data_IF_498037965620
#
_entry.id   IF_498037965620
#
_cell.length_a   1.000
_cell.length_b   1.000
_cell.length_c   1.000
_cell.angle_alpha   90.00
_cell.angle_beta   90.00
_cell.angle_gamma   90.00
#
_symmetry.space_group_name_H-M   'P 1'
#
loop_
_entity.id
_entity.type
_entity.pdbx_description
1 polymer ?
#
# COMPACT_ATOMS: atom_id res chain seq x y z
N UNK A 1 -33.83 -42.58 -13.94
CA UNK A 1 -32.53 -41.70 -14.75
C UNK A 1 -32.97 -40.16 -14.89
N UNK A 2 -31.99 -39.50 -14.40
CA UNK A 2 -31.61 -37.79 -14.56
C UNK A 2 -31.36 -37.69 -16.07
N UNK A 3 -32.35 -37.19 -16.71
CA UNK A 3 -31.73 -36.63 -18.26
C UNK A 3 -30.73 -35.76 -18.00
N UNK A 4 -29.49 -35.87 -18.75
CA UNK A 4 -28.58 -34.88 -18.99
C UNK A 4 -29.04 -33.29 -18.45
N UNK A 5 -30.08 -32.79 -19.29
CA UNK A 5 -30.13 -31.48 -19.24
C UNK A 5 -30.68 -30.76 -18.12
N UNK A 6 -31.25 -31.88 -17.69
CA UNK A 6 -31.62 -31.80 -15.71
C UNK A 6 -30.21 -31.73 -15.33
N UNK A 7 -29.25 -32.31 -15.33
CA UNK A 7 -27.94 -32.51 -14.13
C UNK A 7 -27.30 -31.19 -15.04
N UNK A 8 -27.09 -30.27 -16.12
CA UNK A 8 -26.60 -29.05 -16.32
C UNK A 8 -27.24 -28.06 -15.43
N UNK A 9 -28.84 -28.13 -15.27
CA UNK A 9 -29.58 -27.29 -14.54
C UNK A 9 -29.29 -27.08 -13.09
N UNK A 10 -29.00 -28.11 -12.36
CA UNK A 10 -28.04 -28.81 -10.96
C UNK A 10 -26.83 -28.13 -10.73
N UNK A 11 -26.37 -28.22 -11.78
CA UNK A 11 -25.03 -27.68 -11.40
C UNK A 11 -24.82 -26.05 -11.93
N UNK A 12 -25.87 -25.23 -12.79
CA UNK A 12 -26.05 -24.25 -12.50
C UNK A 12 -26.24 -23.76 -10.93
N UNK A 13 -27.48 -24.33 -10.74
CA UNK A 13 -27.98 -23.86 -9.48
C UNK A 13 -27.00 -23.95 -7.90
N UNK A 14 -26.44 -25.28 -7.94
CA UNK A 14 -24.96 -25.27 -7.19
C UNK A 14 -24.36 -23.99 -6.96
N UNK A 15 -24.15 -23.41 -8.17
CA UNK A 15 -23.22 -22.44 -8.41
C UNK A 15 -23.80 -21.01 -7.46
N UNK A 16 -24.78 -20.82 -8.29
CA UNK A 16 -25.61 -19.66 -7.79
C UNK A 16 -25.69 -20.02 -6.50
N UNK A 17 -26.41 -20.97 -5.52
CA UNK A 17 -26.42 -21.20 -4.50
C UNK A 17 -25.16 -20.77 -3.44
N UNK A 18 -23.54 -21.47 -4.57
CA UNK A 18 -22.53 -20.66 -3.38
C UNK A 18 -22.16 -19.38 -3.22
N UNK A 19 -22.43 -18.50 -4.67
CA UNK A 19 -22.77 -17.26 -5.15
C UNK A 19 -23.49 -16.50 -3.97
N UNK A 20 -24.77 -17.19 -3.85
CA UNK A 20 -25.05 -16.28 -2.27
C UNK A 20 -25.33 -16.70 -1.46
N UNK A 21 -24.46 -17.50 -0.81
CA UNK A 21 -24.05 -17.74 0.52
C UNK A 21 -22.33 -17.10 0.32
N UNK A 22 -21.75 -17.07 -0.50
CA UNK A 22 -20.65 -15.95 -0.58
C UNK A 22 -21.23 -14.66 0.00
N UNK A 23 -22.23 -14.21 -0.86
CA UNK A 23 -22.81 -12.87 -0.47
C UNK A 23 -23.58 -12.59 0.84
N UNK A 24 -23.64 -13.70 1.32
CA UNK A 24 -24.28 -13.74 2.83
C UNK A 24 -23.72 -13.52 3.44
N UNK A 25 -22.71 -13.54 3.45
CA UNK A 25 -21.28 -14.41 4.45
C UNK A 25 -20.36 -13.25 4.41
N UNK A 26 -20.17 -12.33 3.71
CA UNK A 26 -19.05 -11.26 3.23
C UNK A 26 -19.86 -10.35 4.21
N UNK A 27 -19.12 -10.11 5.76
CA UNK A 27 -19.00 -8.76 6.83
C UNK A 27 -19.51 -7.44 6.24
N UNK A 28 -20.84 -7.18 6.26
CA UNK A 28 -21.21 -5.94 5.98
C UNK A 28 -20.06 -4.83 6.68
N UNK A 29 -19.43 -4.67 7.23
CA UNK A 29 -18.28 -3.68 7.59
C UNK A 29 -17.44 -3.79 6.02
N UNK A 30 -16.96 -4.54 5.43
CA UNK A 30 -16.92 -4.47 3.94
C UNK A 30 -17.76 -3.12 2.81
N UNK A 31 -18.99 -3.37 3.19
CA UNK A 31 -19.86 -2.69 2.25
C UNK A 31 -19.74 -1.28 2.95
N UNK A 32 -20.16 -0.99 4.07
CA UNK A 32 -20.42 0.33 4.76
C UNK A 32 -18.80 1.30 4.50
N UNK A 33 -17.83 0.68 3.94
CA UNK A 33 -17.08 1.65 3.33
C UNK A 33 -17.27 2.67 1.93
N UNK A 34 -18.03 1.56 0.91
CA UNK A 34 -18.58 2.41 0.11
C UNK A 34 -19.68 3.30 -0.26
N UNK A 35 -20.78 2.74 0.92
CA UNK A 35 -21.71 3.35 1.33
C UNK A 35 -22.02 4.68 1.87
N UNK A 36 -21.05 5.45 2.67
CA UNK A 36 -20.86 6.35 3.72
C UNK A 36 -20.52 7.83 2.70
N UNK A 37 -20.43 7.98 1.31
CA UNK A 37 -20.08 9.10 1.08
C UNK A 37 -21.53 9.45 0.03
N UNK A 38 -22.49 9.75 0.81
CA UNK A 38 -23.64 10.18 0.88
C UNK A 38 -24.42 9.98 1.91
N UNK A 39 -24.55 11.21 2.36
CA UNK A 39 -24.98 12.55 3.23
C UNK A 39 -25.11 13.42 5.27
N UNK A 40 -24.38 13.98 4.96
CA UNK A 40 -24.40 15.05 6.03
C UNK A 40 -23.61 14.95 7.34
N UNK A 41 -23.04 16.43 7.29
CA UNK A 41 -22.80 17.15 8.82
C UNK A 41 -21.02 17.23 8.54
N UNK A 42 -20.79 18.31 8.79
CA UNK A 42 -20.05 19.37 9.21
C UNK A 42 -18.50 19.57 8.92
N UNK A 43 -18.27 20.41 8.45
CA UNK A 43 -16.89 21.16 8.05
C UNK A 43 -15.57 20.25 9.07
N UNK A 44 -15.53 19.68 9.76
CA UNK A 44 -14.55 18.79 10.37
C UNK A 44 -13.87 17.07 10.05
N UNK A 45 -14.78 16.85 8.52
CA UNK A 45 -14.75 15.67 8.43
C UNK A 45 -14.41 15.80 6.93
N UNK A 46 -14.06 17.09 6.24
CA UNK A 46 -13.70 17.12 5.16
C UNK A 46 -12.32 17.48 4.63
N UNK A 47 -11.64 18.20 5.65
CA UNK A 47 -10.76 18.57 6.24
C UNK A 47 -9.47 17.30 5.92
N UNK A 48 -9.94 15.79 6.85
CA UNK A 48 -9.14 14.22 7.15
C UNK A 48 -9.41 14.03 5.82
N UNK A 49 -10.47 14.39 5.44
CA UNK A 49 -10.34 13.60 3.90
C UNK A 49 -9.49 14.20 2.70
N UNK A 50 -9.24 15.12 2.91
CA UNK A 50 -8.14 15.89 1.72
C UNK A 50 -6.82 15.50 2.02
N UNK A 51 -6.65 15.34 3.36
CA UNK A 51 -5.39 15.24 3.95
C UNK A 51 -4.58 13.40 3.73
N UNK A 52 -5.81 12.46 3.83
CA UNK A 52 -5.96 11.07 3.96
C UNK A 52 -5.62 10.91 2.65
N UNK A 53 -6.37 11.48 1.71
CA UNK A 53 -6.30 11.80 -0.15
C UNK A 53 -5.04 11.70 -0.27
N UNK A 54 -4.23 12.97 -0.07
CA UNK A 54 -2.81 13.32 -0.21
C UNK A 54 -1.54 12.08 -0.21
N UNK A 55 -1.49 11.35 1.51
CA UNK A 55 -0.70 10.53 1.70
C UNK A 55 -1.04 9.08 0.69
N UNK A 56 -2.69 8.85 0.57
CA UNK A 56 -3.01 7.77 -0.30
C UNK A 56 -2.75 7.97 -1.84
N UNK A 57 -2.56 9.21 -2.27
CA UNK A 57 -2.22 9.42 -3.84
C UNK A 57 -0.82 9.04 -3.84
N UNK A 58 -0.09 9.39 -3.14
CA UNK A 58 1.33 9.19 -2.78
C UNK A 58 1.86 7.95 -2.88
N UNK A 59 0.97 6.94 -2.06
CA UNK A 59 1.07 5.22 -2.02
C UNK A 59 0.78 4.84 -3.32
N UNK A 60 -0.17 5.04 -4.21
CA UNK A 60 -0.85 4.78 -4.91
C UNK A 60 0.30 4.46 -6.41
N UNK A 61 1.10 6.21 -6.64
CA UNK A 61 1.86 6.65 -7.33
C UNK A 61 3.17 5.53 -7.19
N UNK A 62 3.48 5.42 -5.59
CA UNK A 62 4.36 4.46 -5.73
C UNK A 62 4.37 2.90 -5.74
N UNK A 63 3.42 2.46 -5.64
CA UNK A 63 2.66 0.99 -6.29
C UNK A 63 2.87 1.26 -7.47
N UNK A 64 2.03 1.84 -8.22
CA UNK A 64 2.26 1.55 -9.36
C UNK A 64 3.20 1.70 -10.59
N UNK A 65 4.32 2.95 -10.76
CA UNK A 65 5.70 2.57 -10.50
C UNK A 65 6.56 1.28 -10.24
N UNK A 66 6.65 0.99 -8.75
CA UNK A 66 6.46 -0.17 -8.70
C UNK A 66 6.51 -1.42 -8.97
N UNK A 67 4.70 -1.19 -9.55
CA UNK A 67 4.11 -2.48 -10.47
C UNK A 67 4.58 -2.62 -12.05
N UNK A 68 4.59 -1.61 -12.55
CA UNK A 68 5.31 -1.27 -13.30
C UNK A 68 6.88 -1.80 -13.87
N UNK A 69 7.73 -1.66 -12.80
CA UNK A 69 9.24 -2.25 -12.54
C UNK A 69 9.19 -3.46 -12.30
N UNK A 70 8.55 -3.96 -11.64
CA UNK A 70 7.82 -5.70 -11.13
C UNK A 70 7.60 -6.01 -12.87
N UNK A 71 6.79 -6.25 -13.13
CA UNK A 71 6.15 -6.82 -14.39
C UNK A 71 7.06 -6.50 -15.38
N UNK A 72 8.08 -5.38 -15.90
CA UNK A 72 9.26 -5.60 -16.70
C UNK A 72 10.53 -6.45 -16.33
N UNK A 73 10.19 -6.99 -15.04
CA UNK A 73 11.81 -7.86 -14.41
C UNK A 73 11.00 -9.22 -14.15
N UNK A 74 9.76 -9.34 -13.96
CA UNK A 74 9.24 -10.68 -14.32
C UNK A 74 9.10 -11.48 -15.73
N UNK A 75 9.01 -9.95 -16.76
CA UNK A 75 9.07 -10.16 -18.12
C UNK A 75 10.31 -10.60 -18.31
N UNK A 76 11.27 -10.12 -17.93
CA UNK A 76 13.05 -10.86 -18.44
C UNK A 76 12.84 -12.10 -18.03
N UNK A 77 12.32 -12.35 -16.76
CA UNK A 77 12.44 -13.97 -15.99
C UNK A 77 12.23 -14.35 -17.42
N UNK A 78 11.30 -14.61 -18.12
CA UNK A 78 10.49 -15.29 -18.95
C UNK A 78 11.20 -15.21 -20.22
N UNK A 79 11.85 -14.13 -20.34
CA UNK A 79 12.87 -14.39 -22.16
C UNK A 79 13.83 -15.34 -22.04
N UNK A 80 14.31 -15.49 -23.13
CA UNK A 80 15.64 -15.72 -23.71
C UNK A 80 17.11 -15.41 -23.14
N UNK A 81 16.75 -14.99 -22.09
CA UNK A 81 17.97 -13.98 -21.68
C UNK A 81 19.51 -14.89 -20.85
N UNK A 82 20.26 -14.45 -20.63
CA UNK A 82 21.61 -15.11 -19.83
C UNK A 82 20.69 -15.55 -18.87
N UNK A 83 21.94 -16.30 -17.90
CA UNK A 83 21.48 -16.66 -16.72
C UNK A 83 22.18 -15.55 -15.75
N UNK A 84 23.21 -14.61 -16.07
CA UNK A 84 23.40 -13.91 -15.17
C UNK A 84 22.34 -12.17 -15.54
N UNK A 85 21.59 -12.36 -16.15
CA UNK A 85 20.47 -10.89 -16.37
C UNK A 85 19.23 -11.41 -15.98
N UNK A 86 19.14 -13.24 -15.74
CA UNK A 86 17.87 -13.28 -15.13
C UNK A 86 18.40 -13.40 -13.47
N UNK A 87 19.08 -13.64 -13.01
CA UNK A 87 19.60 -13.26 -11.48
C UNK A 87 19.86 -11.86 -11.24
N UNK A 88 19.85 -10.99 -11.97
CA UNK A 88 19.78 -10.10 -11.57
C UNK A 88 18.55 -8.91 -11.64
N UNK A 89 17.92 -9.79 -12.81
CA UNK A 89 16.04 -9.39 -12.54
C UNK A 89 15.80 -10.26 -11.30
N UNK A 90 16.10 -10.99 -10.96
CA UNK A 90 15.70 -11.77 -9.72
C UNK A 90 15.68 -11.07 -8.42
N UNK A 91 17.19 -10.46 -8.50
CA UNK A 91 17.73 -10.02 -6.91
C UNK A 91 16.93 -8.70 -6.71
N UNK A 92 16.95 -7.63 -8.24
CA UNK A 92 16.04 -6.39 -8.03
C UNK A 92 14.63 -7.13 -7.58
N UNK A 93 13.93 -7.82 -8.22
CA UNK A 93 12.83 -8.26 -7.78
C UNK A 93 12.52 -8.51 -6.07
N UNK A 94 13.71 -9.55 -5.85
CA UNK A 94 13.41 -9.41 -4.17
C UNK A 94 13.90 -8.09 -3.59
N UNK A 95 14.84 -7.03 -4.03
CA UNK A 95 15.00 -6.06 -3.28
C UNK A 95 13.52 -5.11 -3.24
N UNK A 96 13.36 -5.00 -4.34
CA UNK A 96 11.85 -3.89 -4.49
C UNK A 96 10.90 -4.78 -2.94
N UNK A 97 10.43 -6.08 -2.92
CA UNK A 97 9.62 -6.78 -2.13
C UNK A 97 10.17 -6.21 -1.11
N UNK A 98 11.99 -6.58 -0.33
CA UNK A 98 12.43 -5.98 0.68
C UNK A 98 12.25 -4.47 1.19
N UNK A 99 12.02 -3.37 0.31
CA UNK A 99 12.02 -2.00 0.58
C UNK A 99 10.60 -1.96 0.92
N UNK A 100 9.40 -2.31 0.02
CA UNK A 100 8.00 -2.39 0.41
C UNK A 100 8.01 -2.71 1.71
N UNK A 101 8.54 -3.37 2.24
CA UNK A 101 8.06 -4.01 3.52
C UNK A 101 8.52 -3.15 4.36
N UNK A 102 9.86 -2.70 4.32
CA UNK A 102 11.25 -1.60 5.47
C UNK A 102 10.31 -0.11 4.98
N UNK A 103 9.55 -0.08 4.16
CA UNK A 103 8.92 0.97 3.53
C UNK A 103 7.71 1.31 5.10
N UNK A 104 6.85 0.03 4.64
CA UNK A 104 5.57 -0.09 5.57
C UNK A 104 5.77 -0.08 7.09
N UNK A 105 7.28 -0.65 7.62
CA UNK A 105 7.49 -0.74 8.94
C UNK A 105 8.13 0.25 9.14
N UNK A 106 8.55 1.15 9.02
CA UNK A 106 9.45 3.06 9.38
C UNK A 106 7.97 3.71 9.09
N UNK A 107 6.71 3.63 8.42
CA UNK A 107 5.33 4.16 8.42
C UNK A 107 4.75 3.98 9.70
N UNK A 108 5.01 2.69 10.10
CA UNK A 108 3.69 2.44 11.55
C UNK A 108 4.87 2.56 12.86
N UNK A 109 6.03 2.67 12.31
CA UNK A 109 7.22 2.72 13.58
C UNK A 109 6.82 4.10 13.95
N UNK A 110 6.86 5.16 12.90
CA UNK A 110 6.61 6.80 13.05
C UNK A 110 4.93 6.66 13.82
N UNK A 111 3.99 6.33 13.08
CA UNK A 111 2.79 6.48 13.72
C UNK A 111 2.70 5.87 14.92
N UNK A 112 3.38 4.93 15.54
CA UNK A 112 3.34 4.14 16.67
C UNK A 112 4.29 5.00 17.79
N UNK A 113 5.03 5.52 16.97
CA UNK A 113 5.68 6.27 18.64
C UNK A 113 6.12 7.50 18.66
N UNK A 114 5.59 8.77 17.43
CA UNK A 114 4.77 9.79 17.29
C UNK A 114 3.24 10.04 17.05
N UNK A 115 2.43 9.26 17.02
CA UNK A 115 1.69 9.40 16.48
C UNK A 115 1.41 10.17 15.07
N UNK A 116 2.15 10.25 13.77
CA UNK A 116 2.29 10.90 12.86
C UNK A 116 1.60 10.09 11.76
N UNK A 117 0.37 10.16 11.09
CA UNK A 117 0.79 9.66 9.78
C UNK A 117 1.43 10.10 8.35
N UNK A 118 2.55 9.09 8.28
CA UNK A 118 3.26 9.73 7.44
C UNK A 118 2.95 8.75 6.04
N UNK A 119 3.95 9.27 4.99
CA UNK A 119 4.53 8.07 3.17
C UNK A 119 6.02 8.36 4.14
N UNK A 120 6.66 6.72 3.04
CA UNK A 120 7.77 6.99 3.64
C UNK A 120 8.59 6.44 2.00
N UNK A 121 9.26 7.00 1.14
CA UNK A 121 9.87 6.12 0.12
C UNK A 121 10.99 6.09 0.57
N UNK A 122 12.27 4.48 0.30
CA UNK A 122 13.31 4.27 0.44
C UNK A 122 13.79 4.15 -1.03
N UNK A 123 14.47 4.85 -1.10
CA UNK A 123 15.23 4.71 -2.89
C UNK A 123 17.07 4.84 -2.42
N UNK A 124 17.39 3.00 -2.20
CA UNK A 124 19.16 2.96 -1.88
C UNK A 124 19.13 3.74 -0.75
N UNK A 125 20.05 5.00 -0.70
CA UNK A 125 20.57 5.73 0.73
C UNK A 125 19.90 6.69 0.60
N UNK A 126 18.53 7.20 0.20
CA UNK A 126 17.79 8.88 0.10
C UNK A 126 16.33 7.76 1.06
N UNK A 127 16.03 8.39 1.63
CA UNK A 127 14.69 8.35 2.38
C UNK A 127 14.10 9.86 2.60
N UNK A 128 13.10 9.68 1.96
CA UNK A 128 11.97 10.70 1.70
C UNK A 128 10.76 10.24 2.80
N UNK A 129 10.14 11.39 3.38
CA UNK A 129 9.26 10.93 4.13
C UNK A 129 8.26 12.43 4.57
N UNK A 130 7.05 12.15 3.91
CA UNK A 130 6.07 13.27 3.62
C UNK A 130 4.95 13.04 4.88
N UNK A 131 4.83 13.50 5.90
CA UNK A 131 4.63 13.39 6.94
C UNK A 131 3.25 14.67 7.35
N UNK A 132 1.96 14.20 7.92
CA UNK A 132 0.73 15.16 8.17
C UNK A 132 0.74 15.71 9.47
N UNK A 133 1.06 17.36 9.96
CA UNK A 133 1.07 18.20 10.98
C UNK A 133 0.91 18.99 10.31
N UNK A 134 0.09 19.73 11.86
CA UNK A 134 -0.25 21.87 11.86
C UNK A 134 1.12 21.85 12.44
N UNK A 135 1.33 21.07 13.34
CA UNK A 135 2.14 21.61 14.39
C UNK A 135 3.72 20.80 14.34
N UNK A 136 3.95 21.57 13.22
CA UNK A 136 5.51 21.14 12.40
C UNK A 136 6.50 21.78 12.89
N UNK A 137 7.56 21.26 13.41
CA UNK A 137 9.08 22.05 14.23
C UNK A 137 10.63 21.33 13.48
N UNK A 138 11.51 21.77 13.87
CA UNK A 138 12.65 21.40 13.52
C UNK A 138 12.84 20.01 14.51
N UNK A 139 12.43 20.53 15.80
CA UNK A 139 12.39 19.50 16.57
C UNK A 139 11.87 17.95 16.38
N UNK A 140 10.63 18.13 16.04
CA UNK A 140 9.81 17.09 15.68
C UNK A 140 10.45 16.49 14.21
N UNK A 141 11.31 17.10 13.28
CA UNK A 141 11.36 16.44 11.82
C UNK A 141 12.78 15.96 12.52
N UNK A 142 13.81 16.37 13.30
CA UNK A 142 14.72 15.67 13.88
C UNK A 142 14.47 14.20 14.77
N UNK A 143 12.41 14.38 15.53
CA UNK A 143 12.87 12.82 15.75
C UNK A 143 12.58 12.21 14.93
N UNK A 144 11.57 11.99 13.70
CA UNK A 144 11.69 11.24 12.64
C UNK A 144 13.07 10.99 11.94
N UNK A 145 13.60 11.85 11.80
CA UNK A 145 14.82 11.75 10.54
C UNK A 145 15.93 10.64 11.65
N UNK A 146 15.59 10.76 13.09
CA UNK A 146 16.42 10.06 14.33
C UNK A 146 15.43 8.46 13.98
N UNK A 147 14.12 8.19 14.31
CA UNK A 147 13.76 7.23 14.16
C UNK A 147 13.52 6.19 12.77
N UNK A 148 13.79 7.36 11.78
CA UNK A 148 13.88 6.77 10.13
C UNK A 148 15.58 5.79 10.61
N UNK A 149 16.42 6.85 10.79
CA UNK A 149 17.83 6.29 10.63
C UNK A 149 18.21 5.27 11.84
N UNK A 150 17.24 5.10 12.69
CA UNK A 150 17.14 3.42 13.85
C UNK A 150 16.97 2.29 13.35
N UNK A 151 16.45 2.49 12.23
CA UNK A 151 16.12 1.44 11.13
C UNK A 151 17.04 0.70 10.44
N UNK A 152 18.28 1.77 10.01
CA UNK A 152 19.11 1.31 9.16
C UNK A 152 20.46 1.77 9.93
N UNK A 153 21.77 0.09 9.93
CA UNK A 153 22.56 0.35 10.33
C UNK A 153 23.82 1.20 9.57
N UNK A 154 23.50 1.48 8.60
CA UNK A 154 23.52 2.32 7.90
C UNK A 154 23.22 3.86 7.53
N UNK A 155 24.37 4.76 7.50
CA UNK A 155 23.53 6.10 6.99
C UNK A 155 23.21 7.11 5.91
N UNK A 156 21.84 7.12 5.96
CA UNK A 156 20.94 7.27 5.24
C UNK A 156 20.72 8.68 5.21
N UNK A 157 20.44 9.82 3.50
CA UNK A 157 20.62 10.62 3.44
C UNK A 157 18.51 11.26 3.78
N UNK A 158 17.88 11.58 5.23
CA UNK A 158 16.50 11.48 5.26
C UNK A 158 16.31 13.19 5.13
N UNK A 159 14.99 13.19 4.05
CA UNK A 159 14.41 14.39 4.13
C UNK A 159 12.74 14.24 4.47
N UNK A 160 12.66 15.32 5.32
CA UNK A 160 11.57 14.96 5.52
C UNK A 160 10.45 15.98 5.64
N UNK A 161 9.44 16.03 4.73
CA UNK A 161 8.02 17.18 4.32
C UNK A 161 7.27 17.24 5.70
N UNK A 162 6.63 18.27 5.74
CA UNK A 162 5.29 18.14 6.85
C UNK A 162 4.45 18.92 5.36
N UNK A 163 3.11 18.26 5.65
CA UNK A 163 1.82 18.84 4.86
C UNK A 163 1.36 19.25 6.26
N UNK A 164 0.32 20.71 5.95
CA UNK A 164 -0.98 20.57 7.08
C UNK A 164 -2.33 19.74 6.51
N UNK A 165 -2.86 19.85 8.26
CA UNK A 165 -3.98 18.99 8.15
C UNK A 165 -4.91 19.86 7.08
#
# INVERSE_FOLDING_TARGET
MIKKRNLWYLMLFSIIFVLCVYYVTIPNDLLKTIETTKKDNSNKVVETIEEASSLVALRVNLQEERQEEMNVLQKQLTEDLSNEEKNNAYEKLKYLNEIESLEEDCELKIKKDLKLDCFVKIDNSNINSVCISDNHNESLANKVMRLLQSQFDEQKYITVKFQKS
#
